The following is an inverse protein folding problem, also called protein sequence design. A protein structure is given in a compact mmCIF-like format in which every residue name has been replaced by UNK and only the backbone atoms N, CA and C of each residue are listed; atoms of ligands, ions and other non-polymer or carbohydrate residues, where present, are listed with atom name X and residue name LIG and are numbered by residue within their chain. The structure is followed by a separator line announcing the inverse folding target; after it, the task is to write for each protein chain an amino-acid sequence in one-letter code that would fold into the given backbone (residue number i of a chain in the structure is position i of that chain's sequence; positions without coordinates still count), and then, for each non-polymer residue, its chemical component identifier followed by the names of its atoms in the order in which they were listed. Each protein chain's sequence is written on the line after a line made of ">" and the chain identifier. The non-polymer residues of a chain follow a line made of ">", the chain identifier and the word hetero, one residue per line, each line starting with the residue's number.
data_IF_241348167069
#
_entry.id   IF_241348167069
#
_cell.length_a   1.000
_cell.length_b   1.000
_cell.length_c   1.000
_cell.angle_alpha   90.00
_cell.angle_beta   90.00
_cell.angle_gamma   90.00
#
_symmetry.space_group_name_H-M   'P 1'
#
loop_
_entity.id
_entity.type
_entity.pdbx_description
1 polymer ?
#
# COMPACT_ATOMS: atom_id res chain seq x y z
N UNK A 1 -13.82 -13.00 -20.44
CA UNK A 1 -14.55 -12.75 -19.13
C UNK A 1 -13.38 -12.12 -17.83
N UNK A 2 -13.61 -11.03 -17.58
CA UNK A 2 -12.58 -10.75 -16.42
C UNK A 2 -13.39 -10.52 -14.59
N UNK A 3 -14.29 -11.65 -14.48
CA UNK A 3 -15.08 -11.43 -13.62
C UNK A 3 -14.59 -11.82 -12.08
N UNK A 4 -14.67 -10.57 -11.60
CA UNK A 4 -14.13 -10.35 -9.92
C UNK A 4 -13.20 -10.88 -9.15
N UNK A 5 -11.93 -10.71 -9.84
CA UNK A 5 -10.93 -10.68 -8.26
C UNK A 5 -11.29 -9.88 -7.37
N UNK A 6 -11.48 -10.72 -6.04
CA UNK A 6 -11.97 -9.42 -5.00
C UNK A 6 -11.22 -8.01 -4.89
N UNK A 7 -11.46 -6.89 -4.60
CA UNK A 7 -10.68 -5.80 -4.19
C UNK A 7 -10.66 -6.01 -2.73
N UNK A 8 -9.26 -5.05 -2.49
CA UNK A 8 -9.05 -5.18 -1.07
C UNK A 8 -10.35 -4.31 -0.33
N UNK A 9 -10.72 -4.92 0.96
CA UNK A 9 -11.74 -4.00 1.78
C UNK A 9 -10.69 -2.84 2.56
N UNK A 10 -11.54 -1.88 2.85
CA UNK A 10 -10.82 -0.99 4.19
C UNK A 10 -11.40 -1.66 5.10
N UNK A 11 -10.56 -0.95 5.95
CA UNK A 11 -10.94 -1.23 7.57
C UNK A 11 -11.92 -0.36 8.17
N UNK A 12 -13.13 -0.46 8.25
CA UNK A 12 -13.80 0.75 8.74
C UNK A 12 -13.75 1.00 10.45
N UNK A 13 -14.10 2.23 10.56
CA UNK A 13 -13.64 3.00 11.53
C UNK A 13 -14.39 2.68 13.10
N UNK A 14 -15.30 2.35 12.83
CA UNK A 14 -16.04 0.92 14.32
C UNK A 14 -15.43 -0.09 14.19
N UNK A 15 -14.55 -0.69 13.05
CA UNK A 15 -14.24 -1.99 13.49
C UNK A 15 -12.25 -1.59 14.33
N UNK A 16 -12.14 -0.26 13.92
CA UNK A 16 -10.26 -0.25 14.33
C UNK A 16 -10.74 0.29 16.17
N UNK A 17 -10.14 -0.47 17.03
CA UNK A 17 -10.47 -0.22 18.58
C UNK A 17 -8.56 -0.52 19.10
N UNK A 18 -7.80 0.79 19.08
CA UNK A 18 -6.45 0.93 19.54
C UNK A 18 -6.04 0.22 20.57
N UNK A 19 -7.01 0.27 21.85
CA UNK A 19 -6.73 -0.92 22.81
C UNK A 19 -6.35 -2.14 22.36
N UNK A 20 -7.37 -2.63 21.35
CA UNK A 20 -7.54 -4.16 21.01
C UNK A 20 -6.70 -4.66 19.66
N UNK A 21 -5.82 -4.01 19.17
CA UNK A 21 -4.98 -4.05 17.93
C UNK A 21 -4.76 -5.14 18.60
N UNK A 22 -4.73 -5.83 17.41
CA UNK A 22 -3.79 -7.92 17.37
C UNK A 22 -2.25 -7.26 17.30
N UNK A 23 -1.27 -8.05 18.21
CA UNK A 23 0.02 -7.98 17.89
C UNK A 23 0.47 -8.45 16.32
N UNK A 24 1.35 -8.40 16.01
CA UNK A 24 2.36 -8.46 14.81
C UNK A 24 2.55 -9.92 14.46
N UNK A 25 2.15 -10.61 15.72
CA UNK A 25 2.18 -11.84 15.52
C UNK A 25 1.08 -12.66 14.77
N UNK A 26 -0.15 -12.03 15.13
CA UNK A 26 -1.12 -12.39 14.60
C UNK A 26 -1.46 -12.11 13.30
N UNK A 27 -0.68 -11.85 12.44
CA UNK A 27 -0.61 -11.55 10.98
C UNK A 27 -0.50 -13.78 10.21
N UNK A 28 -1.99 -13.70 10.11
CA UNK A 28 -1.95 -15.17 9.38
C UNK A 28 -1.77 -14.87 8.48
N UNK A 29 -0.74 -16.09 7.45
CA UNK A 29 -0.59 -16.09 6.25
C UNK A 29 -2.06 -16.09 5.63
N UNK A 30 -2.47 -15.65 4.95
CA UNK A 30 -4.00 -15.68 3.83
C UNK A 30 -3.90 -16.20 2.43
N UNK A 31 -3.89 -17.08 2.32
CA UNK A 31 -4.26 -18.28 1.34
C UNK A 31 -5.41 -17.60 0.76
N UNK A 32 -5.57 -16.83 -0.59
CA UNK A 32 -6.67 -16.14 -1.29
C UNK A 32 -7.03 -14.72 -0.69
N UNK A 33 -5.97 -14.51 -0.04
CA UNK A 33 -6.15 -12.44 -0.24
C UNK A 33 -5.87 -11.56 -1.00
N UNK A 34 -6.43 -10.77 -1.46
CA UNK A 34 -6.41 -9.61 -2.71
C UNK A 34 -4.59 -8.93 -2.07
N UNK A 35 -4.67 -8.85 -3.30
CA UNK A 35 -3.28 -7.64 -3.16
C UNK A 35 -3.69 -6.48 -2.42
N UNK A 36 -2.71 -5.56 -1.40
CA UNK A 36 -2.83 -4.81 -0.96
C UNK A 36 -3.91 -5.12 0.24
N UNK A 37 -4.35 -5.61 0.41
CA UNK A 37 -5.72 -6.26 1.53
C UNK A 37 -5.04 -5.48 3.00
N UNK A 38 -5.35 -4.40 3.33
CA UNK A 38 -5.24 -3.84 4.76
C UNK A 38 -5.33 -4.62 5.99
N UNK A 39 -4.58 -4.73 6.58
CA UNK A 39 -4.50 -5.31 8.25
C UNK A 39 -3.79 -4.46 9.30
N UNK A 40 -4.50 -3.88 10.00
CA UNK A 40 -3.64 -3.46 11.52
C UNK A 40 -3.24 -3.91 12.52
N UNK A 41 -2.32 -3.73 13.10
CA UNK A 41 -1.61 -4.42 14.23
C UNK A 41 -1.22 -3.90 15.45
N UNK A 42 -1.19 -4.10 16.44
CA UNK A 42 0.09 -3.21 17.38
C UNK A 42 1.12 -2.98 17.35
N UNK A 43 2.33 -2.90 17.79
CA UNK A 43 3.48 -2.45 17.64
C UNK A 43 3.63 -3.64 18.92
N UNK A 44 5.19 -4.78 18.66
CA UNK A 44 5.04 -4.92 19.62
C UNK A 44 5.78 -4.54 21.01
N UNK A 45 6.16 -3.21 20.99
CA UNK A 45 6.31 -2.41 22.73
C UNK A 45 5.25 -1.87 22.67
N UNK A 46 3.68 -2.15 22.04
CA UNK A 46 2.54 -1.48 22.07
C UNK A 46 2.60 0.09 22.14
N UNK A 47 3.33 0.78 21.56
CA UNK A 47 3.64 2.41 21.45
C UNK A 47 2.72 2.53 19.72
N UNK A 48 2.86 1.75 19.14
CA UNK A 48 2.11 2.40 17.71
C UNK A 48 1.08 1.27 17.18
N UNK A 49 0.45 1.49 16.69
CA UNK A 49 -0.50 0.62 15.25
C UNK A 49 0.25 0.80 14.36
N UNK A 50 0.45 -0.55 13.80
CA UNK A 50 1.18 -0.35 12.25
C UNK A 50 0.05 -0.83 11.40
N UNK A 51 0.09 -0.59 10.07
CA UNK A 51 -0.47 -0.78 9.09
C UNK A 51 0.11 -1.66 8.33
N UNK A 52 0.03 -2.94 7.83
CA UNK A 52 0.17 -4.02 6.85
C UNK A 52 -0.69 -4.41 5.66
N UNK A 53 0.04 -4.88 4.82
CA UNK A 53 -1.00 -4.96 3.63
C UNK A 53 -0.72 -6.58 2.80
N UNK A 54 -1.18 -7.03 2.37
CA UNK A 54 -0.88 -8.63 1.89
C UNK A 54 -0.23 -8.06 0.51
N UNK A 55 0.86 -9.19 -0.52
CA UNK A 55 1.20 -9.12 -1.47
C UNK A 55 0.95 -10.56 -1.84
N UNK A 56 0.22 -11.02 -3.04
CA UNK A 56 0.14 -12.05 -2.87
C UNK A 56 1.30 -13.21 -4.10
N UNK A 57 1.73 -12.03 -4.89
CA UNK A 57 2.85 -12.60 -5.61
C UNK A 57 3.88 -13.16 -4.88
N UNK A 58 4.44 -12.40 -3.46
CA UNK A 58 5.50 -12.39 -2.72
C UNK A 58 4.95 -13.50 -1.50
N UNK A 59 3.70 -13.71 -1.73
CA UNK A 59 3.09 -14.25 -0.42
C UNK A 59 3.46 -13.67 0.89
N UNK A 60 3.43 -12.63 1.15
CA UNK A 60 4.02 -11.86 2.61
C UNK A 60 2.89 -11.00 2.82
N UNK A 61 2.99 -10.45 4.30
CA UNK A 61 2.69 -9.01 4.82
C UNK A 61 4.07 -8.06 4.82
N UNK A 62 3.51 -6.67 4.28
CA UNK A 62 4.65 -5.67 3.94
C UNK A 62 3.84 -4.80 5.10
N UNK A 63 5.08 -4.30 5.56
CA UNK A 63 4.55 -2.50 6.68
C UNK A 63 4.49 -1.37 5.95
N UNK A 64 3.40 -1.10 5.90
CA UNK A 64 3.12 0.14 5.38
C UNK A 64 3.38 1.35 5.98
N UNK A 65 3.37 1.70 6.72
CA UNK A 65 3.82 2.58 7.98
C UNK A 65 3.44 2.03 9.08
N UNK A 66 3.22 3.35 10.24
CA UNK A 66 2.75 3.46 11.35
C UNK A 66 1.95 4.69 12.04
N UNK A 67 1.46 4.31 13.14
CA UNK A 67 1.05 5.65 13.83
C UNK A 67 1.17 5.46 15.14
N UNK A 68 1.80 6.35 15.87
CA UNK A 68 2.66 6.14 17.14
C UNK A 68 0.91 6.53 18.04
N UNK A 69 0.75 5.84 19.42
CA UNK A 69 -0.23 6.23 20.08
C UNK A 69 -0.51 6.62 21.10
N UNK A 70 -0.65 7.67 21.56
CA UNK A 70 -2.17 8.47 20.77
C UNK A 70 -0.84 9.61 19.86
N UNK A 71 -1.34 9.20 18.99
CA UNK A 71 -1.14 10.42 17.79
C UNK A 71 -1.48 9.96 16.41
N UNK A 72 -1.91 11.36 15.48
CA UNK A 72 -2.77 11.17 14.18
C UNK A 72 -1.89 11.16 13.49
N UNK A 73 -0.55 11.12 13.49
CA UNK A 73 0.74 12.04 12.28
C UNK A 73 1.12 10.06 12.32
N UNK A 74 0.77 9.65 10.77
CA UNK A 74 1.10 8.78 9.84
C UNK A 74 2.32 8.60 9.15
N UNK A 75 2.99 7.83 9.56
CA UNK A 75 4.70 7.56 9.16
C UNK A 75 4.53 6.51 7.75
N UNK A 76 4.63 6.64 7.07
CA UNK A 76 5.26 5.90 6.35
C UNK A 76 6.71 5.19 5.68
N UNK A 77 6.41 4.12 5.79
CA UNK A 77 7.56 2.75 6.48
C UNK A 77 7.95 3.24 4.65
N UNK A 78 9.10 3.89 5.03
CA UNK A 78 10.05 4.62 4.05
C UNK A 78 10.88 3.40 3.53
N UNK A 79 10.82 3.04 2.62
CA UNK A 79 11.43 1.85 1.45
C UNK A 79 12.91 1.34 2.64
N UNK A 80 13.21 0.81 2.94
CA UNK A 80 13.99 -0.35 3.16
C UNK A 80 15.27 -0.70 2.03
N UNK A 81 14.31 -0.61 0.83
CA UNK A 81 15.43 -0.97 -0.53
C UNK A 81 15.48 0.29 -1.23
N UNK A 82 16.49 0.33 -2.04
CA UNK A 82 17.00 1.36 -2.83
C UNK A 82 15.93 1.62 -3.73
N UNK A 83 15.69 2.69 -3.84
CA UNK A 83 14.63 3.32 -5.33
C UNK A 83 15.22 2.48 -6.85
N UNK A 84 14.33 2.36 -7.65
CA UNK A 84 14.99 1.81 -8.91
C UNK A 84 15.34 3.03 -9.33
N UNK A 85 16.79 3.08 -10.29
CA UNK A 85 18.18 4.16 -10.24
C UNK A 85 16.82 4.93 -11.15
N UNK A 86 15.79 5.20 -11.75
CA UNK A 86 15.10 5.58 -12.23
C UNK A 86 14.47 6.79 -11.25
N UNK A 87 14.85 7.04 -10.27
CA UNK A 87 14.25 8.09 -9.22
C UNK A 87 15.25 9.19 -8.85
N UNK A 88 15.92 9.14 -10.01
CA UNK A 88 17.18 10.24 -9.73
C UNK A 88 16.62 11.47 -11.14
N UNK A 89 15.58 12.15 -11.40
CA UNK A 89 15.77 13.22 -11.55
C UNK A 89 14.45 14.10 -11.21
N UNK A 90 14.21 15.24 -10.82
CA UNK A 90 13.41 16.52 -10.76
C UNK A 90 12.24 16.95 -9.50
N UNK A 91 12.74 17.61 -8.77
CA UNK A 91 12.04 18.66 -7.59
C UNK A 91 11.35 17.50 -6.78
N UNK A 92 11.97 17.72 -5.66
CA UNK A 92 11.35 17.45 -4.06
C UNK A 92 11.32 15.92 -3.99
N UNK A 93 11.83 15.52 -2.76
CA UNK A 93 11.40 14.37 -1.81
C UNK A 93 10.40 13.82 -1.81
N UNK A 94 9.39 13.20 -2.82
CA UNK A 94 8.38 12.54 -3.13
C UNK A 94 8.47 11.13 -2.94
N UNK A 95 9.68 10.68 -2.42
CA UNK A 95 10.05 8.91 -2.30
C UNK A 95 9.62 8.76 -0.59
N UNK A 96 9.06 9.63 0.20
CA UNK A 96 8.67 9.16 1.70
C UNK A 96 7.37 9.05 1.63
N UNK A 97 6.23 8.97 0.85
CA UNK A 97 5.33 8.68 0.80
C UNK A 97 4.58 8.22 -0.60
N UNK A 98 4.42 6.45 -0.42
CA UNK A 98 4.40 5.75 -1.28
C UNK A 98 3.55 4.66 -1.23
N UNK A 99 2.74 4.35 -2.20
CA UNK A 99 2.12 2.80 -2.08
C UNK A 99 3.17 1.91 -3.12
N UNK A 100 3.19 0.84 -2.55
CA UNK A 100 3.72 0.13 -3.74
C UNK A 100 3.08 -1.22 -3.92
N UNK A 101 2.53 -1.42 -5.27
CA UNK A 101 1.40 -2.51 -6.26
C UNK A 101 2.59 -3.45 -6.66
N UNK A 102 2.36 -4.58 -6.28
CA UNK A 102 3.22 -6.11 -7.09
C UNK A 102 2.60 -6.54 -8.31
N UNK A 103 3.15 -6.28 -9.44
CA UNK A 103 2.88 -6.42 -10.66
C UNK A 103 3.70 -7.74 -11.04
N UNK A 104 3.27 -8.73 -11.62
CA UNK A 104 3.71 -10.09 -11.94
C UNK A 104 4.27 -9.88 -13.68
N UNK A 105 5.01 -9.97 -13.70
CA UNK A 105 5.59 -9.90 -15.60
C UNK A 105 5.43 -10.93 -16.14
N UNK A 106 5.39 -12.30 -15.68
CA UNK A 106 4.90 -13.39 -15.89
C UNK A 106 6.52 -13.98 -15.90
N UNK A 107 6.86 -13.69 -14.95
CA UNK A 107 8.65 -14.14 -15.01
C UNK A 107 8.46 -14.92 -13.37
N UNK A 108 7.28 -14.63 -12.87
CA UNK A 108 7.13 -15.05 -11.27
C UNK A 108 7.69 -14.91 -10.51
N UNK A 109 8.59 -13.18 -10.67
CA UNK A 109 9.28 -12.95 -9.66
C UNK A 109 8.10 -11.25 -9.52
N UNK A 110 8.10 -10.57 -8.22
CA UNK A 110 7.09 -9.42 -7.82
C UNK A 110 7.95 -8.25 -8.33
N UNK A 111 7.33 -7.61 -9.29
CA UNK A 111 8.04 -6.23 -9.03
C UNK A 111 7.09 -5.28 -9.14
N UNK A 112 7.25 -4.34 -8.17
CA UNK A 112 7.15 -2.95 -7.20
C UNK A 112 6.65 -2.01 -8.26
N UNK A 113 5.04 -2.07 -8.17
CA UNK A 113 5.26 -0.52 -8.68
C UNK A 113 4.65 0.81 -7.50
N UNK A 114 5.69 1.93 -7.45
CA UNK A 114 6.05 2.56 -6.62
C UNK A 114 4.55 3.55 -7.34
N UNK A 115 3.49 4.36 -6.39
CA UNK A 115 2.56 5.31 -6.61
C UNK A 115 2.75 6.41 -5.55
N UNK A 116 3.09 7.57 -5.78
CA UNK A 116 3.53 8.59 -4.95
C UNK A 116 1.95 9.32 -4.18
N UNK A 117 2.09 9.03 -3.01
CA UNK A 117 0.88 10.15 -2.06
C UNK A 117 1.34 11.11 -1.61
N UNK A 118 0.26 12.49 -1.74
CA UNK A 118 0.58 13.91 -0.86
C UNK A 118 0.36 13.65 0.63
N UNK A 119 0.53 14.84 1.44
CA UNK A 119 0.18 14.99 2.46
C UNK A 119 -1.57 14.92 2.86
N UNK A 120 -2.41 14.97 1.83
CA UNK A 120 -3.51 15.04 1.88
C UNK A 120 -4.02 12.93 1.46
N UNK A 121 -3.06 12.53 1.50
CA UNK A 121 -3.46 11.18 0.88
C UNK A 121 -4.43 10.60 -0.43
N UNK A 122 -3.99 12.19 -1.40
CA UNK A 122 -4.38 11.71 -2.73
C UNK A 122 -3.52 10.88 -3.55
N UNK A 123 -3.51 10.06 -4.37
CA UNK A 123 -2.37 9.57 -5.17
C UNK A 123 -2.20 10.41 -6.36
N UNK A 124 -0.65 10.14 -7.04
CA UNK A 124 -0.22 11.01 -8.56
C UNK A 124 -1.34 10.13 -8.97
N UNK A 125 -1.04 10.94 -10.48
CA UNK A 125 -2.11 9.88 -11.36
C UNK A 125 -1.89 8.80 -11.46
N UNK A 126 -2.72 7.76 -11.56
CA UNK A 126 -2.14 6.02 -11.83
C UNK A 126 -1.87 5.87 -13.45
N UNK A 127 -2.37 7.03 -14.03
CA UNK A 127 -1.61 6.68 -15.43
C UNK A 127 -0.01 6.83 -16.03
N UNK A 128 -0.16 8.16 -15.05
CA UNK A 128 1.57 8.42 -15.33
C UNK A 128 2.37 7.15 -14.01
N UNK A 129 2.06 7.11 -13.35
CA UNK A 129 2.34 5.82 -12.36
C UNK A 129 2.65 4.54 -13.39
N UNK A 130 1.23 4.22 -14.19
CA UNK A 130 1.66 2.97 -15.23
C UNK A 130 2.72 3.50 -15.91
N UNK A 131 2.38 4.38 -16.44
CA UNK A 131 3.42 5.08 -18.05
C UNK A 131 4.70 4.77 -17.67
N UNK A 132 5.25 5.70 -16.68
CA UNK A 132 6.92 5.20 -15.89
C UNK A 132 7.32 4.18 -15.79
N UNK A 133 6.08 3.41 -15.11
CA UNK A 133 6.60 1.89 -14.69
C UNK A 133 6.70 0.69 -16.24
N UNK A 134 5.71 1.42 -16.99
CA UNK A 134 5.92 0.72 -18.46
C UNK A 134 7.25 1.02 -19.20
N UNK A 135 7.21 2.32 -19.20
CA UNK A 135 9.00 2.75 -19.78
C UNK A 135 9.85 2.04 -18.77
N UNK A 136 9.79 1.87 -17.81
CA UNK A 136 10.82 1.42 -17.19
C UNK A 136 11.14 -0.46 -17.23
N UNK A 137 10.23 -0.91 -17.79
CA UNK A 137 10.05 -2.45 -17.90
C UNK A 137 9.57 -2.79 -19.49
N UNK A 138 10.03 -1.88 -20.43
CA UNK A 138 9.54 -1.55 -21.68
C UNK A 138 9.87 -3.37 -22.33
N UNK A 139 11.35 -4.18 -21.54
CA UNK A 139 10.65 -5.54 -22.30
C UNK A 139 10.21 -6.77 -22.33
N UNK A 140 9.25 -6.09 -21.34
CA UNK A 140 8.09 -6.90 -21.06
C UNK A 140 6.81 -6.29 -20.99
N UNK A 141 6.83 -4.70 -21.04
CA UNK A 141 5.43 -4.10 -20.92
C UNK A 141 5.50 -2.94 -22.12
N UNK A 142 4.24 -2.78 -22.45
CA UNK A 142 4.00 -1.68 -23.84
C UNK A 142 2.70 -1.44 -23.39
N UNK A 143 2.33 0.28 -24.00
CA UNK A 143 0.97 1.04 -23.89
C UNK A 143 -0.14 0.03 -23.62
N UNK A 144 -0.38 -1.34 -24.39
CA UNK A 144 -1.46 -1.97 -24.36
C UNK A 144 -1.69 -2.62 -22.91
N UNK A 145 -0.69 -2.44 -22.18
CA UNK A 145 -0.69 -2.28 -20.10
C UNK A 145 -1.06 -1.69 -19.49
N UNK A 146 -1.12 -0.01 -20.23
CA UNK A 146 -1.49 1.08 -19.32
C UNK A 146 -2.66 0.81 -18.64
N UNK A 147 -4.05 0.80 -19.41
CA UNK A 147 -5.62 0.33 -18.54
C UNK A 147 -5.44 -0.32 -17.49
N UNK A 148 -4.68 -1.51 -17.93
CA UNK A 148 -4.92 -2.89 -16.96
C UNK A 148 -3.99 -2.02 -15.73
N UNK A 149 -2.82 -1.65 -16.06
CA UNK A 149 -2.13 -1.31 -14.26
C UNK A 149 -2.61 0.03 -14.39
N UNK A 150 -3.28 0.62 -14.66
CA UNK A 150 -3.92 2.12 -13.80
C UNK A 150 -5.19 1.46 -13.17
N UNK A 151 -6.04 1.07 -13.85
CA UNK A 151 -6.94 0.25 -13.02
C UNK A 151 -6.59 -0.37 -11.88
N UNK A 152 -5.68 -1.32 -11.63
CA UNK A 152 -5.41 -1.51 -10.97
C UNK A 152 -4.84 -1.14 -9.46
N UNK A 153 -3.86 -0.35 -9.73
CA UNK A 153 -3.41 1.45 -8.97
C UNK A 153 -5.02 1.62 -8.22
N UNK A 154 -5.67 1.48 -9.05
CA UNK A 154 -6.78 2.83 -8.24
C UNK A 154 -7.45 1.79 -7.78
N UNK A 155 -7.75 0.18 -8.13
CA UNK A 155 -8.39 -0.33 -6.93
C UNK A 155 -7.90 -0.93 -5.92
N UNK A 156 -6.87 -1.06 -5.91
CA UNK A 156 -6.03 -1.36 -4.99
C UNK A 156 -5.46 -0.30 -3.74
N UNK A 157 -5.12 1.05 -4.41
CA UNK A 157 -4.61 1.46 -3.36
C UNK A 157 -5.85 2.16 -2.89
N UNK A 158 -7.01 2.72 -2.98
CA UNK A 158 -7.83 3.28 -2.51
C UNK A 158 -8.73 2.73 -1.37
N UNK A 159 -8.60 1.41 -1.26
CA UNK A 159 -8.98 0.79 -0.07
C UNK A 159 -7.91 1.20 1.22
N UNK A 160 -6.47 0.95 0.70
CA UNK A 160 -5.91 1.17 1.84
C UNK A 160 -5.62 2.36 2.57
N UNK A 161 -5.37 3.69 1.36
CA UNK A 161 -5.59 4.91 2.06
C UNK A 161 -6.93 5.49 2.62
N UNK A 162 -8.14 4.76 2.23
CA UNK A 162 -9.35 4.81 3.30
C UNK A 162 -8.78 4.48 4.64
N UNK A 163 -8.08 3.29 4.51
CA UNK A 163 -8.29 2.91 5.72
C UNK A 163 -6.93 3.51 6.97
N UNK A 164 -5.89 4.33 6.06
CA UNK A 164 -5.43 5.05 6.87
C UNK A 164 -5.91 6.63 7.18
N UNK A 165 -7.23 6.93 6.61
CA UNK A 165 -7.76 7.85 7.04
C UNK A 165 -8.92 7.29 8.10
N UNK A 166 -9.50 5.93 8.40
CA UNK A 166 -10.40 5.86 9.56
C UNK A 166 -9.50 5.38 10.23
N UNK A 167 -8.06 5.04 10.21
CA UNK A 167 -7.47 4.60 11.62
C UNK A 167 -6.81 6.28 11.96
N UNK A 168 -6.89 7.18 11.36
CA UNK A 168 -6.42 8.80 11.60
C UNK A 168 -7.90 8.97 12.58
N UNK A 169 -8.94 9.00 11.97
CA UNK A 169 -10.05 9.08 12.67
C UNK A 169 -10.44 8.72 14.21
N UNK A 170 -9.94 7.36 13.82
CA UNK A 170 -10.52 6.40 15.08
C UNK A 170 -9.35 6.60 16.30
N UNK A 171 -8.12 7.35 15.88
CA UNK A 171 -7.19 7.36 17.24
C UNK A 171 -8.12 9.11 17.70
N UNK A 172 -8.40 9.82 16.83
CA UNK A 172 -8.78 10.93 17.26
C UNK A 172 -10.17 10.74 18.28
N UNK A 173 -11.07 9.93 17.89
CA UNK A 173 -12.17 9.97 18.54
C UNK A 173 -11.84 8.85 19.97
N UNK A 174 -10.74 7.56 20.03
CA UNK A 174 -10.19 7.76 20.88
C UNK A 174 -9.58 8.25 22.17
N UNK A 175 -8.65 9.05 21.98
CA UNK A 175 -7.79 10.10 23.06
C UNK A 175 -8.82 11.16 23.55
#
# INVERSE_FOLDING_TARGET
>A
DAEGEPEPVPIEVGDIRISALPPVTGLASRKGSVDLQPSLVRSADGASAELYCWHPVSKRWRLVGSMAIPSTNFIWAALERQPPKSFETGAGSRGEMQVEVEVDLGDGKPTYLGVAVDDALQLENEYLAAKRFIDEHFESLNNNHLEPIARKVRGLSAPLLQTIRNLKRAMEEQN
#
